data_IF_858490687220
#
_entry.id   IF_858490687220
#
_cell.length_a   1.000
_cell.length_b   1.000
_cell.length_c   1.000
_cell.angle_alpha   90.00
_cell.angle_beta   90.00
_cell.angle_gamma   90.00
#
_symmetry.space_group_name_H-M   'P 1'
#
loop_
_entity.id
_entity.type
_entity.pdbx_description
1 polymer ?
#
# COMPACT_ATOMS: atom_id res chain seq x y z
N UNK A 1 -4.25 -25.41 21.31
CA UNK A 1 -3.58 -24.44 21.51
C UNK A 1 -4.42 -22.98 21.69
N UNK A 2 -4.86 -22.37 22.10
CA UNK A 2 -5.07 -21.15 22.77
C UNK A 2 -4.76 -19.92 22.30
N UNK A 3 -5.22 -19.84 21.05
CA UNK A 3 -5.35 -18.31 20.38
C UNK A 3 -5.56 -16.84 21.22
N UNK A 4 -4.88 -16.37 22.10
CA UNK A 4 -4.71 -15.58 22.71
C UNK A 4 -5.47 -14.25 21.94
N UNK A 5 -6.98 -13.74 22.08
CA UNK A 5 -7.82 -12.99 21.46
C UNK A 5 -7.15 -11.61 22.57
N UNK A 6 -5.49 -10.99 22.18
CA UNK A 6 -5.85 -9.59 21.82
C UNK A 6 -6.46 -8.70 21.06
N UNK A 7 -7.55 -8.12 22.10
CA UNK A 7 -8.47 -7.01 21.38
C UNK A 7 -7.35 -5.76 21.83
N UNK A 8 -6.47 -5.78 20.65
CA UNK A 8 -5.54 -4.49 20.64
C UNK A 8 -6.27 -3.64 20.53
N UNK A 9 -6.64 -2.27 21.87
CA UNK A 9 -6.93 -1.43 22.04
C UNK A 9 -6.51 0.01 20.46
N UNK A 10 -6.54 -0.25 19.10
CA UNK A 10 -6.22 0.20 18.25
C UNK A 10 -6.85 1.41 18.36
N UNK A 11 -6.11 2.43 18.77
CA UNK A 11 -5.81 3.80 19.05
C UNK A 11 -6.13 4.40 17.62
N UNK A 12 -7.01 5.26 17.16
CA UNK A 12 -7.22 6.45 16.04
C UNK A 12 -6.09 7.54 15.91
N UNK A 13 -5.69 7.59 14.85
CA UNK A 13 -4.55 9.17 15.00
C UNK A 13 -5.11 9.99 13.90
N UNK A 14 -4.82 11.04 14.46
CA UNK A 14 -4.97 12.73 13.66
C UNK A 14 -3.89 12.57 13.16
N UNK A 15 -3.96 13.06 11.88
CA UNK A 15 -2.51 13.38 10.85
C UNK A 15 -2.85 15.10 10.67
N UNK A 16 -1.53 15.45 10.41
CA UNK A 16 -1.54 17.06 10.63
C UNK A 16 -0.74 16.75 9.26
N UNK A 17 -1.16 17.79 8.21
CA UNK A 17 -0.41 17.86 6.43
C UNK A 17 -0.28 19.44 6.38
N UNK A 18 -0.14 20.18 7.94
CA UNK A 18 0.38 21.72 7.73
C UNK A 18 2.06 21.48 7.03
N UNK A 19 2.54 22.65 6.57
CA UNK A 19 3.64 22.77 5.85
C UNK A 19 4.94 22.57 6.97
N UNK A 20 4.30 22.61 8.12
CA UNK A 20 5.47 22.59 9.30
C UNK A 20 5.22 21.43 9.62
N UNK A 21 4.40 20.20 10.29
CA UNK A 21 4.60 19.27 9.59
C UNK A 21 4.84 17.96 8.61
N UNK A 22 4.79 18.35 7.86
CA UNK A 22 5.46 18.04 6.08
C UNK A 22 7.29 18.32 6.17
N UNK A 23 7.85 19.64 6.63
CA UNK A 23 8.74 19.73 7.34
C UNK A 23 9.35 19.02 7.86
N UNK A 24 8.70 18.85 9.22
CA UNK A 24 9.48 17.97 10.36
C UNK A 24 9.57 16.61 9.89
N UNK A 25 8.63 16.14 9.20
CA UNK A 25 8.23 14.83 8.81
C UNK A 25 9.76 14.34 7.61
N UNK A 26 9.92 15.46 6.66
CA UNK A 26 10.70 15.45 5.91
C UNK A 26 12.70 15.52 6.62
N UNK A 27 12.54 16.04 7.95
CA UNK A 27 13.60 15.92 8.91
C UNK A 27 14.08 14.68 9.29
N UNK A 28 12.59 14.03 9.20
CA UNK A 28 12.51 12.77 10.30
C UNK A 28 13.28 11.17 9.20
N UNK A 29 12.69 11.94 8.05
CA UNK A 29 12.98 11.21 7.27
C UNK A 29 13.92 10.97 6.83
N UNK A 30 14.96 11.74 7.08
CA UNK A 30 16.41 12.27 6.43
C UNK A 30 17.05 11.56 7.82
N UNK A 31 16.93 11.81 8.69
CA UNK A 31 17.78 11.42 9.84
C UNK A 31 17.22 9.80 10.12
N UNK A 32 16.49 9.00 9.59
CA UNK A 32 16.28 8.13 9.33
C UNK A 32 17.34 7.00 8.13
N UNK A 33 17.06 7.65 7.10
CA UNK A 33 17.96 7.11 6.49
C UNK A 33 19.25 7.26 6.21
N UNK A 34 19.78 8.61 7.47
CA UNK A 34 21.38 8.70 7.92
C UNK A 34 21.85 7.98 8.72
N UNK A 35 20.92 7.56 9.54
CA UNK A 35 20.88 6.23 10.56
C UNK A 35 20.73 5.14 10.01
N UNK A 36 20.54 4.50 8.81
CA UNK A 36 20.35 3.19 7.79
C UNK A 36 21.86 3.20 6.98
N UNK A 37 22.28 4.69 6.80
CA UNK A 37 23.16 4.42 5.99
C UNK A 37 24.87 4.45 7.05
N UNK A 38 24.74 4.92 8.30
CA UNK A 38 25.93 5.01 8.97
C UNK A 38 26.81 3.83 9.14
N UNK A 39 26.13 2.57 9.30
CA UNK A 39 27.54 1.46 9.39
C UNK A 39 26.89 0.61 8.16
N UNK A 40 26.86 1.06 7.39
CA UNK A 40 27.20 0.01 6.09
C UNK A 40 28.25 0.77 4.93
N UNK A 41 28.50 0.23 4.17
CA UNK A 41 28.70 0.29 2.78
C UNK A 41 27.89 0.05 1.25
N UNK A 42 26.63 -0.45 1.53
CA UNK A 42 25.73 -0.38 0.55
C UNK A 42 25.78 1.46 -0.29
N UNK A 43 25.12 1.03 -1.51
CA UNK A 43 25.17 2.35 -1.95
C UNK A 43 23.60 2.52 -1.75
N UNK A 44 23.07 3.83 -1.96
CA UNK A 44 21.90 3.97 -1.78
C UNK A 44 21.15 4.91 -3.00
N UNK A 45 19.99 3.76 -3.50
CA UNK A 45 19.12 4.44 -4.89
C UNK A 45 17.72 4.81 -4.49
N UNK A 46 17.53 5.91 -5.33
CA UNK A 46 16.12 6.73 -5.32
C UNK A 46 15.38 5.47 -6.42
N UNK A 47 14.33 4.75 -6.32
CA UNK A 47 13.80 4.79 -6.97
C UNK A 47 12.43 5.07 -7.53
N UNK A 48 12.04 5.25 -8.51
CA UNK A 48 11.11 6.07 -9.03
C UNK A 48 9.94 5.68 -10.28
N UNK A 49 8.83 5.84 -10.12
CA UNK A 49 7.86 5.53 -11.36
C UNK A 49 8.16 6.40 -11.95
N UNK A 50 7.73 6.48 -13.19
CA UNK A 50 8.12 8.15 -14.03
C UNK A 50 6.78 8.10 -14.58
N UNK A 51 6.04 7.23 -14.43
CA UNK A 51 4.27 7.70 -14.87
C UNK A 51 3.62 9.22 -14.26
N UNK A 52 3.25 8.90 -13.00
CA UNK A 52 2.86 10.18 -12.54
C UNK A 52 3.74 11.54 -12.42
N UNK A 53 4.79 11.57 -12.94
CA UNK A 53 5.96 12.50 -13.10
C UNK A 53 5.97 13.59 -14.49
N UNK A 54 5.63 12.30 -15.82
CA UNK A 54 4.85 12.70 -16.79
C UNK A 54 3.40 13.67 -16.55
N UNK A 55 2.81 12.73 -15.74
CA UNK A 55 1.02 13.24 -15.78
C UNK A 55 1.00 14.60 -14.66
N UNK A 56 1.96 14.81 -13.93
CA UNK A 56 1.95 16.13 -13.51
C UNK A 56 3.70 16.59 -12.73
N UNK A 57 3.89 17.27 -13.83
CA UNK A 57 5.83 17.59 -13.90
C UNK A 57 5.79 18.19 -12.82
N UNK A 58 6.83 18.50 -11.89
CA UNK A 58 7.14 19.02 -11.24
C UNK A 58 8.84 19.39 -11.66
N UNK A 59 8.93 19.90 -12.67
CA UNK A 59 9.80 20.01 -13.51
C UNK A 59 11.13 20.36 -12.89
N UNK A 60 11.47 21.09 -11.66
CA UNK A 60 12.48 21.15 -11.14
C UNK A 60 13.24 19.63 -10.27
N UNK A 61 12.49 19.21 -9.90
CA UNK A 61 12.46 17.57 -9.54
C UNK A 61 12.67 16.68 -11.05
N UNK A 62 11.74 16.39 -11.85
CA UNK A 62 11.73 15.58 -12.89
C UNK A 62 13.42 16.09 -14.00
N UNK A 63 13.80 17.68 -13.79
CA UNK A 63 14.75 17.93 -13.81
C UNK A 63 16.36 17.49 -14.24
N UNK A 64 16.62 17.35 -12.52
CA UNK A 64 17.18 16.97 -11.41
C UNK A 64 17.25 15.42 -11.81
N UNK A 65 16.44 14.72 -11.88
CA UNK A 65 16.56 13.42 -12.23
C UNK A 65 17.06 13.09 -13.05
N UNK A 66 16.25 13.89 -14.20
CA UNK A 66 17.14 13.45 -15.76
C UNK A 66 18.45 13.50 -16.11
N UNK A 67 19.03 14.68 -15.13
CA UNK A 67 20.40 15.42 -15.40
C UNK A 67 21.32 14.13 -14.51
N UNK A 68 20.86 13.06 -13.53
CA UNK A 68 21.26 12.02 -13.18
C UNK A 68 21.28 10.70 -13.77
N UNK A 69 21.10 10.77 -15.26
CA UNK A 69 20.79 9.87 -16.12
C UNK A 69 20.53 8.47 -15.76
N UNK A 70 19.37 8.43 -14.76
CA UNK A 70 18.68 7.00 -14.46
C UNK A 70 18.82 5.95 -14.96
N UNK A 71 18.89 4.83 -14.62
CA UNK A 71 19.36 3.52 -15.07
C UNK A 71 17.35 2.79 -15.08
N UNK A 72 17.04 2.77 -16.32
CA UNK A 72 15.68 2.06 -16.26
C UNK A 72 15.72 0.66 -15.78
N UNK A 73 14.29 0.49 -14.87
CA UNK A 73 14.52 -0.82 -14.31
C UNK A 73 13.58 -1.77 -15.41
N UNK A 74 14.21 -2.69 -16.27
CA UNK A 74 13.67 -3.28 -17.74
C UNK A 74 12.96 -4.37 -17.12
N UNK A 75 11.39 -4.39 -17.22
CA UNK A 75 10.56 -4.93 -17.16
C UNK A 75 10.35 -5.99 -18.57
N UNK A 76 11.04 -7.64 -17.94
CA UNK A 76 10.97 -8.30 -19.09
C UNK A 76 9.57 -8.63 -19.81
N UNK A 77 8.47 -7.84 -20.49
CA UNK A 77 7.20 -8.37 -20.50
C UNK A 77 6.84 -7.73 -22.15
N UNK A 78 7.17 -8.48 -22.96
CA UNK A 78 6.78 -7.42 -24.23
C UNK A 78 5.59 -6.29 -24.47
N UNK A 79 4.51 -6.88 -23.73
CA UNK A 79 3.53 -5.71 -23.62
C UNK A 79 3.63 -4.17 -23.28
N UNK A 80 4.64 -3.95 -22.11
CA UNK A 80 4.93 -3.07 -21.31
C UNK A 80 6.24 -1.78 -22.03
N UNK A 81 5.69 -0.99 -22.25
CA UNK A 81 6.45 0.45 -22.93
C UNK A 81 7.76 0.64 -22.12
N UNK A 82 8.86 0.99 -23.02
CA UNK A 82 9.72 1.19 -22.10
C UNK A 82 10.20 2.76 -21.30
N UNK A 83 8.65 3.46 -21.76
CA UNK A 83 8.35 4.62 -20.73
C UNK A 83 7.80 4.52 -19.86
N UNK A 84 6.82 3.02 -19.60
CA UNK A 84 6.69 2.24 -17.77
C UNK A 84 7.61 2.16 -17.17
N UNK A 85 8.44 2.01 -17.21
CA UNK A 85 9.95 1.21 -16.76
C UNK A 85 10.01 2.59 -15.89
N UNK A 86 10.63 1.84 -13.87
CA UNK A 86 10.34 2.40 -13.17
C UNK A 86 12.36 3.04 -13.35
N UNK A 87 12.61 3.82 -13.00
CA UNK A 87 13.94 4.64 -12.93
C UNK A 87 14.63 4.00 -11.38
N UNK A 88 16.04 4.02 -11.48
CA UNK A 88 16.87 3.98 -10.72
C UNK A 88 17.63 4.55 -10.72
N UNK A 89 18.23 5.51 -9.64
CA UNK A 89 19.06 6.88 -9.81
C UNK A 89 19.88 6.44 -8.33
N UNK A 90 21.46 6.11 -8.07
CA UNK A 90 22.19 6.26 -7.42
C UNK A 90 22.44 7.21 -6.43
N UNK A 91 22.58 7.41 -5.62
CA UNK A 91 22.74 8.81 -4.75
C UNK A 91 24.27 8.80 -3.40
N UNK A 92 25.08 9.13 -4.06
CA UNK A 92 26.24 9.53 -2.80
C UNK A 92 26.01 10.85 -2.12
N UNK A 93 25.82 10.52 -1.09
CA UNK A 93 25.60 11.52 -0.08
C UNK A 93 26.64 12.22 0.32
N UNK A 94 27.77 12.15 -0.04
CA UNK A 94 28.86 12.77 0.19
C UNK A 94 28.84 14.25 -0.76
N UNK A 95 28.10 14.17 -1.90
CA UNK A 95 27.86 15.18 -2.46
C UNK A 95 26.41 16.43 -2.27
N UNK A 96 26.60 17.44 -2.29
CA UNK A 96 25.27 17.82 -1.83
C UNK A 96 24.60 18.01 -2.63
N UNK A 97 24.46 17.91 -4.19
CA UNK A 97 23.59 17.79 -5.36
C UNK A 97 22.88 16.61 -4.78
N UNK A 98 23.11 15.53 -4.60
CA UNK A 98 22.67 13.93 -4.04
C UNK A 98 22.20 14.55 -3.07
N UNK A 99 22.46 14.96 -1.77
CA UNK A 99 21.72 15.00 -0.46
C UNK A 99 20.75 16.09 -0.73
N UNK A 100 20.88 17.19 -1.40
CA UNK A 100 19.89 17.75 -2.07
C UNK A 100 18.31 17.00 -2.98
N UNK A 101 18.63 16.62 -3.73
CA UNK A 101 17.80 15.43 -4.26
C UNK A 101 17.38 14.18 -3.38
N UNK A 102 17.77 13.90 -2.56
CA UNK A 102 17.32 12.88 -1.41
C UNK A 102 16.27 14.06 -0.46
N UNK A 103 16.31 14.63 0.03
CA UNK A 103 15.65 15.88 0.94
C UNK A 103 14.35 15.65 -0.36
N UNK A 104 14.40 16.18 -1.62
CA UNK A 104 13.56 16.64 -2.72
C UNK A 104 12.52 15.72 -2.67
N UNK A 105 13.47 13.86 -3.06
CA UNK A 105 12.59 13.13 -3.23
C UNK A 105 11.51 12.78 -2.08
N UNK A 106 11.81 13.08 -0.89
CA UNK A 106 11.31 13.02 0.39
C UNK A 106 10.11 13.86 0.43
N UNK A 107 10.58 14.97 0.20
CA UNK A 107 9.11 15.95 0.21
C UNK A 107 8.31 16.34 -0.65
N UNK A 108 8.44 15.04 -2.17
CA UNK A 108 8.04 14.66 -3.05
C UNK A 108 6.91 13.47 -2.70
N UNK A 109 7.47 12.47 -2.24
CA UNK A 109 6.79 11.19 -1.48
C UNK A 109 5.64 11.88 -0.60
N UNK A 110 5.74 12.68 0.25
CA UNK A 110 5.02 13.25 1.04
C UNK A 110 3.94 14.43 0.88
N UNK A 111 4.24 14.96 -0.42
CA UNK A 111 3.29 15.99 -0.99
C UNK A 111 2.28 14.68 -1.90
N UNK A 112 2.39 13.85 -2.22
CA UNK A 112 2.17 12.97 -3.32
C UNK A 112 0.81 11.96 -2.44
N UNK A 113 1.08 12.03 -0.84
CA UNK A 113 -0.27 11.76 -0.47
C UNK A 113 -0.73 12.21 0.73
N UNK A 114 -0.88 14.07 0.06
CA UNK A 114 -1.29 14.86 0.50
C UNK A 114 -2.96 15.11 0.27
N UNK A 115 -4.00 15.42 0.90
CA UNK A 115 -5.64 15.20 0.37
C UNK A 115 -6.06 15.54 -0.75
N UNK A 116 -5.26 16.63 -1.21
CA UNK A 116 -5.31 17.88 -2.30
C UNK A 116 -4.80 17.40 -3.65
N UNK A 117 -3.92 15.99 -3.29
CA UNK A 117 -3.05 15.09 -4.45
C UNK A 117 -4.39 13.85 -4.60
N UNK A 118 -4.12 13.03 -3.38
CA UNK A 118 -5.04 12.26 -3.54
C UNK A 118 -6.51 12.44 -4.21
N UNK A 119 -7.31 13.77 -4.39
CA UNK A 119 -8.28 13.84 -5.20
C UNK A 119 -8.04 13.66 -6.57
N UNK A 120 -6.92 13.90 -7.50
CA UNK A 120 -6.72 13.50 -8.35
C UNK A 120 -6.41 12.22 -9.18
N UNK A 121 -6.22 11.12 -8.13
CA UNK A 121 -6.25 9.97 -8.44
C UNK A 121 -5.00 9.44 -8.98
N UNK A 122 -4.28 10.40 -8.65
CA UNK A 122 -2.34 10.19 -9.40
C UNK A 122 -1.66 9.11 -8.71
N UNK A 123 -0.90 7.90 -9.61
CA UNK A 123 0.05 7.14 -8.49
C UNK A 123 0.95 8.28 -8.29
N UNK A 124 1.80 6.86 -6.80
CA UNK A 124 3.22 7.63 -6.45
C UNK A 124 4.25 7.21 -7.04
N UNK A 125 4.94 8.99 -7.60
CA UNK A 125 6.31 8.94 -8.52
C UNK A 125 7.51 8.27 -7.43
N UNK A 126 7.41 8.64 -6.20
CA UNK A 126 8.31 8.43 -5.68
C UNK A 126 7.95 6.97 -4.66
N UNK A 127 9.04 5.63 -4.94
CA UNK A 127 8.13 4.32 -4.98
C UNK A 127 9.27 3.94 -3.42
N UNK A 128 10.35 4.55 -3.64
CA UNK A 128 11.39 4.88 -1.93
C UNK A 128 13.12 4.81 -2.56
N UNK A 129 13.48 4.14 -1.18
CA UNK A 129 14.81 4.06 -1.12
C UNK A 129 15.40 3.45 -0.42
N UNK A 130 16.32 2.15 -1.34
CA UNK A 130 16.81 1.19 -1.41
C UNK A 130 18.54 1.37 -1.30
N UNK A 131 18.87 0.61 -0.69
CA UNK A 131 20.26 0.00 0.01
C UNK A 131 20.64 -1.36 -0.68
N UNK A 132 21.88 -1.39 -1.07
CA UNK A 132 22.00 -3.06 -1.45
C UNK A 132 23.70 -2.68 -2.15
N UNK A 133 24.65 -3.61 -1.45
CA UNK A 133 26.07 -3.61 -1.90
C UNK A 133 26.23 -4.29 -3.58
N UNK A 134 25.32 -3.94 -4.17
CA UNK A 134 25.10 -4.83 -5.80
C UNK A 134 25.01 -3.39 -6.73
N UNK A 135 25.84 -3.48 -7.87
CA UNK A 135 25.57 -2.23 -8.53
C UNK A 135 24.41 -1.90 -9.22
N UNK A 136 24.35 -0.86 -9.33
CA UNK A 136 22.82 -0.54 -9.85
C UNK A 136 22.28 -1.27 -11.26
N UNK A 137 23.16 -1.58 -11.51
CA UNK A 137 22.30 -2.86 -13.06
C UNK A 137 21.77 -4.33 -12.55
N UNK A 138 22.50 -4.46 -11.21
CA UNK A 138 22.23 -5.91 -10.69
C UNK A 138 20.86 -5.64 -9.83
N UNK A 139 20.65 -4.11 -9.39
CA UNK A 139 19.59 -3.97 -8.58
C UNK A 139 18.30 -4.06 -9.75
N UNK A 140 18.77 -2.75 -10.92
CA UNK A 140 17.26 -2.49 -11.33
C UNK A 140 16.91 -4.29 -12.07
N UNK A 141 18.11 -4.86 -12.78
CA UNK A 141 17.49 -6.10 -13.38
C UNK A 141 16.79 -7.18 -12.26
N UNK A 142 17.35 -7.31 -11.15
CA UNK A 142 16.04 -8.26 -9.45
C UNK A 142 14.69 -7.20 -9.73
N UNK A 143 14.73 -6.26 -9.55
CA UNK A 143 13.65 -5.25 -9.69
C UNK A 143 12.91 -5.40 -10.66
N UNK A 144 13.20 -5.04 -11.84
CA UNK A 144 12.40 -5.91 -13.38
C UNK A 144 11.92 -7.05 -13.41
N UNK A 145 13.05 -8.19 -12.91
CA UNK A 145 12.51 -10.23 -13.16
C UNK A 145 10.96 -10.07 -11.93
N UNK A 146 11.72 -9.47 -10.42
CA UNK A 146 10.90 -9.38 -9.51
C UNK A 146 9.19 -8.96 -9.78
N UNK A 147 9.13 -7.37 -10.61
CA UNK A 147 7.82 -7.10 -10.80
C UNK A 147 6.92 -8.26 -12.21
N UNK A 148 7.11 -9.22 -12.95
CA UNK A 148 6.80 -10.15 -13.39
C UNK A 148 6.79 -11.65 -13.36
N UNK A 149 5.70 -11.92 -12.51
CA UNK A 149 5.36 -13.13 -12.12
C UNK A 149 4.59 -14.07 -12.42
N UNK A 150 4.43 -15.39 -12.44
CA UNK A 150 3.99 -16.17 -12.75
C UNK A 150 2.85 -16.69 -11.87
N UNK A 151 1.69 -16.48 -12.48
CA UNK A 151 0.05 -17.26 -11.92
C UNK A 151 0.31 -18.87 -11.97
N UNK A 152 -0.67 -19.39 -11.26
CA UNK A 152 -1.05 -21.05 -10.63
C UNK A 152 -0.92 -21.37 -12.10
N UNK A 153 -1.60 -20.62 -12.81
CA UNK A 153 -1.78 -21.19 -14.39
C UNK A 153 -1.40 -20.88 -15.71
N UNK A 154 -0.09 -20.31 -15.12
CA UNK A 154 1.51 -20.15 -16.06
C UNK A 154 1.18 -18.56 -16.70
N UNK A 155 0.25 -17.56 -16.54
CA UNK A 155 0.44 -16.93 -17.17
C UNK A 155 0.98 -16.13 -16.32
N UNK A 156 1.78 -14.98 -17.41
CA UNK A 156 2.48 -13.75 -16.49
C UNK A 156 1.48 -12.73 -15.91
N UNK A 157 2.14 -12.12 -15.10
CA UNK A 157 1.36 -11.05 -14.37
C UNK A 157 2.38 -9.48 -14.14
N UNK A 158 2.08 -8.45 -14.33
CA UNK A 158 2.87 -7.68 -13.90
C UNK A 158 2.49 -7.08 -12.62
N UNK A 159 3.17 -7.42 -11.39
CA UNK A 159 3.35 -7.00 -9.87
C UNK A 159 3.73 -5.46 -10.05
N UNK A 160 2.83 -4.49 -9.18
CA UNK A 160 3.58 -2.81 -9.03
C UNK A 160 4.20 -2.85 -7.60
N UNK A 161 5.15 -4.24 -7.15
CA UNK A 161 5.40 -4.16 -5.74
C UNK A 161 5.90 -3.09 -5.77
N UNK A 162 6.83 -2.26 -6.36
CA UNK A 162 7.53 -1.37 -6.19
C UNK A 162 6.51 -0.01 -5.96
N UNK A 163 5.31 0.45 -6.64
CA UNK A 163 4.50 1.13 -6.10
C UNK A 163 4.29 0.88 -4.03
N UNK A 164 4.17 2.23 -3.10
CA UNK A 164 4.25 2.17 -1.63
C UNK A 164 2.79 1.67 -1.39
N UNK A 165 1.56 2.17 -2.14
CA UNK A 165 0.49 1.72 -1.79
C UNK A 165 0.31 0.26 -2.19
N UNK A 166 0.86 -0.41 -3.01
CA UNK A 166 0.93 -1.51 -3.58
C UNK A 166 1.75 -2.43 -2.50
N UNK A 167 2.94 -2.10 -2.23
CA UNK A 167 4.09 -2.55 -1.28
C UNK A 167 3.02 -2.76 -0.15
N UNK A 168 2.34 -1.75 0.92
CA UNK A 168 2.12 -1.22 1.94
C UNK A 168 0.32 -2.92 2.19
N UNK A 169 -0.03 -3.04 0.94
CA UNK A 169 -1.06 -4.31 1.35
C UNK A 169 -0.68 -5.17 0.72
N UNK A 170 0.84 -5.63 0.31
CA UNK A 170 1.08 -7.10 -0.31
C UNK A 170 2.05 -7.56 0.81
N UNK A 171 2.63 -6.57 1.31
CA UNK A 171 3.82 -6.40 2.58
C UNK A 171 3.30 -7.85 3.47
N UNK A 172 2.00 -7.49 4.09
CA UNK A 172 1.76 -8.29 5.30
C UNK A 172 1.20 -9.79 4.92
N UNK A 173 0.82 -9.68 3.62
CA UNK A 173 -0.12 -11.24 2.66
C UNK A 173 1.49 -12.36 2.69
N UNK A 174 2.80 -11.76 2.34
CA UNK A 174 3.29 -12.42 2.20
C UNK A 174 3.78 -12.83 3.29
N UNK A 175 4.53 -14.61 3.33
CA UNK A 175 5.33 -15.19 3.96
C UNK A 175 6.65 -14.93 4.07
N UNK A 176 7.05 -15.01 5.29
CA UNK A 176 8.87 -14.35 5.27
C UNK A 176 9.42 -14.93 4.59
N UNK A 177 9.83 -15.87 4.33
CA UNK A 177 10.18 -16.52 2.99
C UNK A 177 10.06 -15.43 1.15
N UNK A 178 8.48 -15.36 1.14
CA UNK A 178 8.31 -14.57 -0.05
C UNK A 178 8.77 -12.93 0.07
N UNK A 179 8.63 -12.58 1.58
CA UNK A 179 9.41 -11.55 1.77
C UNK A 179 10.84 -11.37 1.45
N UNK A 180 11.45 -11.80 2.14
CA UNK A 180 13.34 -12.21 1.48
C UNK A 180 13.27 -12.43 0.38
N UNK A 181 12.15 -12.68 -0.72
CA UNK A 181 12.86 -13.19 -1.75
C UNK A 181 12.21 -11.73 -2.83
N UNK A 182 11.44 -11.13 -2.35
CA UNK A 182 11.23 -9.78 -2.49
C UNK A 182 12.47 -8.77 -2.49
N UNK A 183 12.67 -9.13 -1.42
CA UNK A 183 14.18 -8.10 -1.01
C UNK A 183 15.24 -8.33 -1.80
N UNK A 184 15.39 -9.89 -2.25
CA UNK A 184 16.40 -10.45 -2.72
C UNK A 184 17.87 -10.06 -2.61
N UNK A 185 18.74 -9.40 -4.04
CA UNK A 185 19.94 -8.03 -3.13
C UNK A 185 20.19 -7.28 -2.95
N UNK A 186 18.47 -6.56 -1.86
CA UNK A 186 18.61 -5.60 -1.24
C UNK A 186 18.84 -5.74 -0.08
N UNK A 187 19.46 -4.66 0.84
CA UNK A 187 19.52 -4.94 2.59
C UNK A 187 18.47 -3.84 3.10
N UNK A 188 17.94 -3.20 2.87
CA UNK A 188 16.92 -2.43 3.14
C UNK A 188 16.13 -1.97 2.28
N UNK A 189 14.48 -1.11 2.16
CA UNK A 189 13.78 -0.28 1.32
C UNK A 189 13.49 0.33 2.57
N UNK A 190 12.94 1.48 2.27
CA UNK A 190 12.80 2.74 2.74
C UNK A 190 12.05 3.40 2.34
N UNK A 191 10.38 3.27 2.91
CA UNK A 191 9.12 4.36 1.78
C UNK A 191 8.87 5.27 3.06
N UNK A 192 7.54 5.59 2.44
CA UNK A 192 6.80 5.90 3.49
C UNK A 192 5.27 5.68 2.62
N UNK A 193 4.64 5.58 4.06
CA UNK A 193 3.21 5.13 3.78
C UNK A 193 2.19 6.06 3.34
N UNK A 194 0.82 5.67 3.22
CA UNK A 194 -0.10 6.70 2.65
C UNK A 194 -0.73 7.51 3.78
N UNK A 195 0.24 7.76 5.38
CA UNK A 195 -0.12 8.21 6.40
C UNK A 195 1.18 9.24 6.35
N UNK A 196 1.99 9.15 5.51
CA UNK A 196 3.14 9.80 5.88
C UNK A 196 4.38 9.02 6.59
N UNK A 197 3.93 7.65 7.68
CA UNK A 197 5.09 7.21 8.11
C UNK A 197 6.17 6.58 7.49
N UNK A 198 6.96 7.00 7.63
CA UNK A 198 8.27 6.18 7.87
C UNK A 198 8.59 4.23 7.91
N UNK A 199 8.51 3.50 6.48
CA UNK A 199 8.14 2.08 6.63
C UNK A 199 9.72 1.22 6.36
N UNK A 200 10.35 0.51 6.95
CA UNK A 200 11.64 -0.09 6.93
C UNK A 200 11.50 -1.79 6.24
N UNK A 201 11.87 -2.43 5.27
CA UNK A 201 11.66 -3.72 4.85
C UNK A 201 13.20 -3.85 5.02
N UNK A 202 13.67 -4.91 5.60
CA UNK A 202 14.97 -5.29 5.82
C UNK A 202 14.58 -7.16 5.13
N UNK A 203 16.16 -6.72 4.77
CA UNK A 203 16.52 -8.28 4.41
C UNK A 203 17.13 -9.23 5.90
N UNK A 204 17.03 -10.14 5.88
CA UNK A 204 17.30 -10.85 6.71
C UNK A 204 18.83 -11.65 6.40
N UNK A 205 20.07 -10.97 7.34
CA UNK A 205 21.28 -11.62 7.14
C UNK A 205 21.40 -13.54 6.76
N UNK A 206 20.91 -13.92 7.65
CA UNK A 206 20.32 -15.76 7.58
C UNK A 206 19.92 -16.33 6.69
N UNK A 207 19.07 -15.52 5.35
CA UNK A 207 18.34 -15.87 4.29
C UNK A 207 19.61 -16.37 3.38
N UNK A 208 19.13 -17.52 2.69
CA UNK A 208 20.04 -18.30 1.72
C UNK A 208 19.66 -17.09 0.43
N UNK A 209 20.45 -16.41 -0.64
CA UNK A 209 20.39 -16.26 -1.66
C UNK A 209 19.40 -16.61 -2.38
N UNK A 210 18.30 -16.13 -3.17
CA UNK A 210 17.51 -16.97 -3.70
C UNK A 210 18.12 -16.86 -5.48
N UNK A 211 18.00 -18.35 -6.45
CA UNK A 211 18.28 -17.72 -7.74
C UNK A 211 17.07 -17.59 -8.78
N UNK A 212 16.33 -17.56 -7.80
CA UNK A 212 14.76 -17.14 -8.88
C UNK A 212 14.43 -15.77 -8.19
N UNK A 213 13.87 -15.21 -9.13
CA UNK A 213 13.19 -13.75 -9.04
C UNK A 213 11.31 -14.08 -8.86
N UNK A 214 11.00 -15.24 -9.16
CA UNK A 214 9.85 -15.61 -8.67
C UNK A 214 9.63 -16.00 -7.40
N UNK A 215 8.42 -15.46 -6.75
CA UNK A 215 7.92 -15.21 -5.94
C UNK A 215 7.33 -16.76 -5.18
N UNK A 216 6.66 -17.49 -6.05
CA UNK A 216 5.98 -18.59 -6.24
C UNK A 216 4.61 -18.47 -5.38
N UNK A 217 4.12 -17.69 -6.17
CA UNK A 217 2.51 -16.79 -5.07
C UNK A 217 1.21 -18.04 -5.03
N UNK A 218 1.03 -18.42 -3.91
CA UNK A 218 -0.30 -19.33 -3.92
C UNK A 218 -1.44 -19.28 -4.72
N UNK A 219 -2.51 -19.58 -5.19
CA UNK A 219 -3.72 -18.65 -5.58
C UNK A 219 -4.33 -18.16 -5.00
N UNK A 220 -4.80 -17.89 -3.58
CA UNK A 220 -4.72 -16.99 -2.70
C UNK A 220 -4.29 -15.51 -2.83
N UNK A 221 -3.14 -15.82 -2.82
CA UNK A 221 -1.87 -14.60 -2.47
C UNK A 221 -2.17 -13.87 -4.39
N UNK A 222 -2.39 -14.51 -5.17
CA UNK A 222 -2.47 -13.61 -6.14
C UNK A 222 -3.99 -13.72 -6.97
N UNK A 223 -5.25 -14.09 -6.21
CA UNK A 223 -6.17 -13.39 -6.29
C UNK A 223 -6.56 -12.29 -5.45
N UNK A 224 -5.61 -12.16 -4.43
CA UNK A 224 -5.46 -11.06 -3.39
C UNK A 224 -4.96 -10.15 -4.45
N UNK A 225 -3.88 -10.22 -4.98
CA UNK A 225 -2.95 -9.53 -5.91
C UNK A 225 -3.89 -8.85 -7.27
N UNK A 226 -4.64 -9.97 -7.62
CA UNK A 226 -5.62 -8.95 -9.06
C UNK A 226 -6.64 -8.53 -9.00
N UNK A 227 -7.35 -9.15 -7.31
CA UNK A 227 -8.60 -8.40 -6.53
C UNK A 227 -8.54 -7.40 -5.94
N UNK A 228 -7.98 -7.84 -4.66
CA UNK A 228 -8.52 -7.31 -3.47
C UNK A 228 -7.58 -6.45 -3.41
N UNK A 229 -6.20 -6.54 -3.63
CA UNK A 229 -5.18 -5.08 -3.32
C UNK A 229 -5.90 -4.10 -3.72
N UNK A 230 -5.94 -3.69 -5.10
CA UNK A 230 -6.71 -2.64 -5.78
C UNK A 230 -8.01 -2.07 -5.04
N UNK A 231 -8.75 -3.08 -4.49
CA UNK A 231 -10.47 -2.44 -4.03
C UNK A 231 -9.63 -1.91 -2.52
N UNK A 232 -8.67 -2.26 -1.54
CA UNK A 232 -8.13 -1.74 -0.73
C UNK A 232 -7.82 -0.44 -0.85
N UNK A 233 -6.69 -0.58 -1.68
CA UNK A 233 -6.27 0.85 -2.32
C UNK A 233 -7.05 1.81 -2.23
N UNK A 234 -8.14 1.68 -2.72
CA UNK A 234 -9.09 2.81 -3.24
C UNK A 234 -10.12 3.31 -1.91
N UNK A 235 -10.73 2.16 -1.26
CA UNK A 235 -11.09 2.25 0.24
C UNK A 235 -10.48 3.40 1.03
N UNK A 236 -9.12 2.87 0.79
CA UNK A 236 -8.12 3.55 1.61
C UNK A 236 -7.79 5.19 1.58
N UNK A 237 -7.69 5.03 0.11
CA UNK A 237 -7.56 6.33 -0.78
C UNK A 237 -8.83 7.54 -0.30
N UNK A 238 -10.03 6.81 -0.54
CA UNK A 238 -11.77 7.61 -0.06
C UNK A 238 -11.45 7.84 1.43
N UNK A 239 -11.15 6.97 2.05
CA UNK A 239 -11.01 7.19 3.40
C UNK A 239 -10.17 8.23 4.15
N UNK A 240 -9.33 8.47 3.30
CA UNK A 240 -8.31 9.15 3.65
C UNK A 240 -8.65 10.83 3.48
N UNK A 241 -9.70 10.52 2.31
CA UNK A 241 -9.79 12.41 1.87
C UNK A 241 -10.99 12.75 3.04
N UNK A 242 -12.38 11.90 2.87
CA UNK A 242 -12.87 12.29 3.87
C UNK A 242 -12.42 12.35 5.79
N UNK A 243 -11.44 11.82 5.55
CA UNK A 243 -11.21 11.38 7.27
C UNK A 243 -9.71 13.10 7.79
N UNK A 244 -9.91 13.82 6.63
CA UNK A 244 -8.71 14.30 6.69
C UNK A 244 -8.82 15.61 8.05
N UNK A 245 -9.34 15.48 8.57
CA UNK A 245 -9.63 16.61 9.85
C UNK A 245 -10.01 15.47 11.01
N UNK A 246 -10.30 14.27 10.51
CA UNK A 246 -10.67 13.70 12.23
C UNK A 246 -9.51 12.43 12.30
N UNK A 247 -9.53 11.70 13.45
CA UNK A 247 -8.65 10.50 14.01
C UNK A 247 -9.21 10.03 12.76
N UNK A 248 -8.42 8.95 12.63
CA UNK A 248 -8.58 7.64 11.43
C UNK A 248 -7.15 6.46 11.71
N UNK A 249 -7.96 5.58 11.38
CA UNK A 249 -7.38 4.14 11.60
C UNK A 249 -5.82 4.47 10.79
N UNK A 250 -4.75 4.39 10.93
CA UNK A 250 -3.56 3.95 10.51
C UNK A 250 -3.40 2.87 9.17
N UNK A 251 -2.82 3.06 7.86
CA UNK A 251 -3.00 2.61 6.72
C UNK A 251 -2.50 0.71 7.40
N UNK A 252 -1.70 0.59 7.67
CA UNK A 252 -1.88 -1.37 8.42
C UNK A 252 -3.08 -1.72 8.24
N UNK A 253 -3.53 -0.73 9.84
CA UNK A 253 -4.61 -1.68 10.70
C UNK A 253 -5.89 -1.44 9.82
N UNK A 254 -5.99 -0.14 8.98
CA UNK A 254 -7.16 -0.09 7.77
C UNK A 254 -7.01 -0.94 6.58
N UNK A 255 -5.89 -1.41 6.33
CA UNK A 255 -5.61 -2.38 5.19
C UNK A 255 -6.47 -3.77 5.60
N UNK A 256 -5.76 -4.07 6.79
CA UNK A 256 -6.01 -5.27 7.56
C UNK A 256 -7.43 -5.19 7.86
N UNK A 257 -8.35 -4.48 8.62
CA UNK A 257 -9.48 -5.13 8.52
C UNK A 257 -10.41 -4.56 7.33
N UNK A 258 -10.24 -4.24 6.36
CA UNK A 258 -10.30 -4.38 4.85
C UNK A 258 -10.67 -5.58 4.31
N UNK A 259 -9.21 -6.00 4.15
CA UNK A 259 -8.38 -7.46 3.72
C UNK A 259 -9.40 -8.35 4.82
N UNK A 260 -9.44 -8.93 5.77
CA UNK A 260 -10.41 -9.53 6.80
C UNK A 260 -12.09 -9.43 5.84
N UNK A 261 -12.52 -8.70 5.84
CA UNK A 261 -13.68 -8.08 5.49
C UNK A 261 -14.00 -9.13 4.00
N UNK A 262 -13.10 -8.54 3.06
CA UNK A 262 -12.89 -8.87 1.80
C UNK A 262 -13.07 -10.69 1.93
N UNK A 263 -12.16 -11.05 2.60
CA UNK A 263 -12.20 -12.54 2.74
C UNK A 263 -13.24 -13.20 3.22
N UNK A 264 -14.23 -12.56 3.78
CA UNK A 264 -15.53 -13.23 4.86
C UNK A 264 -16.38 -12.80 3.37
N UNK A 265 -16.50 -11.83 2.79
CA UNK A 265 -17.59 -11.54 1.16
C UNK A 265 -16.91 -12.56 0.09
N UNK A 266 -15.68 -12.90 0.47
CA UNK A 266 -15.32 -14.10 -0.90
C UNK A 266 -15.95 -15.33 -1.74
N UNK A 267 -16.52 -15.80 -0.76
CA UNK A 267 -17.42 -16.74 -0.56
C UNK A 267 -19.05 -15.88 -0.88
N UNK A 268 -19.38 -14.70 -0.86
CA UNK A 268 -20.86 -14.46 -1.01
C UNK A 268 -21.06 -14.23 -2.35
N UNK A 269 -21.81 -15.20 -3.15
CA UNK A 269 -22.54 -15.58 -4.94
C UNK A 269 -22.61 -14.00 -5.37
N UNK A 270 -23.47 -12.87 -4.62
CA UNK A 270 -23.78 -11.78 -5.00
C UNK A 270 -22.75 -10.27 -5.15
N UNK A 271 -21.76 -10.68 -4.94
CA UNK A 271 -20.52 -9.29 -4.12
C UNK A 271 -19.42 -9.63 -5.15
N UNK A 272 -19.15 -9.31 -6.27
CA UNK A 272 -18.24 -9.65 -7.37
C UNK A 272 -18.08 -8.50 -8.08
N UNK A 273 -19.07 -7.16 -8.17
CA UNK A 273 -18.50 -6.11 -9.02
C UNK A 273 -17.39 -4.93 -8.10
N UNK A 274 -16.30 -4.80 -8.70
CA UNK A 274 -15.37 -4.23 -7.77
C UNK A 274 -15.39 -2.53 -6.90
N UNK A 275 -16.71 -2.06 -8.04
CA UNK A 275 -16.96 -0.90 -6.88
C UNK A 275 -17.69 -1.18 -6.20
N UNK A 276 -18.83 -2.28 -5.99
CA UNK A 276 -19.69 -2.34 -5.19
C UNK A 276 -18.60 -3.06 -3.22
N UNK A 277 -17.40 -3.52 -3.75
CA UNK A 277 -16.45 -4.06 -3.32
C UNK A 277 -15.67 -3.15 -2.15
N UNK A 278 -15.46 -1.94 -3.22
CA UNK A 278 -14.96 -0.77 -2.78
C UNK A 278 -15.88 0.05 -1.59
N UNK A 279 -17.47 0.19 -2.10
CA UNK A 279 -18.14 1.22 -1.34
C UNK A 279 -18.17 0.04 0.26
N UNK A 280 -18.39 -1.22 0.06
CA UNK A 280 -18.14 -1.91 1.51
C UNK A 280 -17.38 -1.91 2.46
N UNK A 281 -16.20 -1.51 1.66
CA UNK A 281 -14.97 -1.68 1.93
C UNK A 281 -14.55 0.01 2.90
N UNK A 282 -14.94 1.18 2.15
CA UNK A 282 -15.17 2.32 2.54
C UNK A 282 -16.20 2.11 4.19
N UNK A 283 -17.09 1.45 3.93
CA UNK A 283 -18.01 1.32 5.55
C UNK A 283 -17.20 0.90 6.23
N UNK A 284 -16.60 0.01 6.02
CA UNK A 284 -15.88 -0.60 6.91
C UNK A 284 -14.60 0.16 7.84
N UNK A 285 -14.44 1.04 7.19
CA UNK A 285 -13.57 1.81 7.34
C UNK A 285 -13.98 2.81 7.97
N UNK A 286 -14.95 3.45 8.03
CA UNK A 286 -15.68 4.76 8.12
C UNK A 286 -17.00 4.55 9.18
N UNK A 287 -17.27 3.62 9.26
CA UNK A 287 -18.73 2.95 10.17
C UNK A 287 -18.18 2.18 11.34
N UNK A 288 -17.84 0.91 10.83
CA UNK A 288 -17.67 0.33 11.55
C UNK A 288 -16.67 -1.11 11.05
N UNK A 289 -15.83 -1.42 11.55
CA UNK A 289 -15.08 -2.85 10.90
C UNK A 289 -15.84 -4.01 10.76
N UNK A 290 -16.96 -4.27 11.42
CA UNK A 290 -17.78 -5.28 11.12
C UNK A 290 -18.91 -5.18 10.65
N UNK A 291 -19.16 -3.62 10.24
CA UNK A 291 -20.35 -4.01 9.71
C UNK A 291 -20.66 -4.57 8.65
N UNK A 292 -20.56 -5.70 7.58
CA UNK A 292 -20.79 -6.28 6.97
C UNK A 292 -21.10 -7.00 7.41
N UNK A 293 -21.09 -7.80 9.13
CA UNK A 293 -21.93 -8.87 9.91
C UNK A 293 -22.99 -7.90 10.55
N UNK A 294 -23.70 -6.93 10.57
CA UNK A 294 -24.57 -6.21 11.36
C UNK A 294 -26.24 -7.14 10.50
N UNK A 295 -27.20 -7.54 11.15
CA UNK A 295 -28.22 -8.37 10.38
C UNK A 295 -28.74 -7.42 9.31
N UNK A 296 -28.93 -6.33 9.34
CA UNK A 296 -29.68 -5.22 7.95
C UNK A 296 -28.95 -5.34 6.77
N UNK A 297 -27.47 -5.27 7.21
CA UNK A 297 -26.57 -4.92 6.21
C UNK A 297 -26.10 -6.48 5.29
N UNK A 298 -25.98 -7.05 5.95
CA UNK A 298 -26.16 -8.50 5.91
C UNK A 298 -27.18 -8.82 5.23
N UNK A 299 -28.49 -8.93 5.82
CA UNK A 299 -29.51 -9.01 4.61
C UNK A 299 -29.68 -8.43 3.59
N UNK A 300 -29.15 -7.37 2.61
CA UNK A 300 -28.60 -6.07 1.98
C UNK A 300 -27.49 -7.10 1.31
N UNK A 301 -26.78 -7.52 1.37
CA UNK A 301 -25.77 -8.19 0.79
C UNK A 301 -26.47 -9.66 0.32
N UNK A 302 -27.61 -10.53 1.13
CA UNK A 302 -27.77 -11.67 0.53
C UNK A 302 -28.50 -11.54 -0.70
N UNK A 303 -27.64 -12.08 -1.62
CA UNK A 303 -28.13 -12.39 -2.89
C UNK A 303 -29.91 -12.79 -3.80
N UNK A 304 -30.09 -14.01 -2.21
CA UNK A 304 -31.58 -14.38 -2.62
C UNK A 304 -33.08 -13.37 -1.64
N UNK A 305 -32.46 -12.48 -1.43
CA UNK A 305 -33.39 -11.50 -0.93
C UNK A 305 -33.65 -10.41 -1.62
N UNK A 306 -32.90 -10.19 -2.69
CA UNK A 306 -33.02 -9.02 -3.91
C UNK A 306 -33.16 -9.73 -4.95
N UNK A 307 -33.70 -9.43 -6.21
CA UNK A 307 -32.97 -10.03 -7.36
C UNK A 307 -31.73 -9.70 -7.40
N UNK A 308 -31.02 -10.75 -8.01
CA UNK A 308 -29.77 -10.27 -8.64
C UNK A 308 -29.55 -9.10 -9.39
N UNK A 309 -30.45 -8.82 -10.33
CA UNK A 309 -30.24 -7.57 -10.76
C UNK A 309 -30.04 -5.95 -9.98
N UNK A 310 -30.36 -5.78 -8.81
CA UNK A 310 -30.16 -4.67 -8.22
C UNK A 310 -28.75 -4.56 -7.60
N UNK A 311 -28.26 -3.46 -7.80
CA UNK A 311 -26.83 -3.18 -7.50
C UNK A 311 -26.93 -3.04 -5.88
N UNK A 312 -26.12 -3.35 -5.30
CA UNK A 312 -25.78 -2.81 -3.76
C UNK A 312 -25.32 -1.58 -3.56
N UNK A 313 -25.13 -0.60 -4.49
CA UNK A 313 -25.24 1.17 -4.52
C UNK A 313 -26.76 1.33 -4.39
N UNK A 314 -27.67 0.80 -5.14
CA UNK A 314 -28.86 0.70 -5.29
C UNK A 314 -29.73 0.34 -4.01
N UNK A 315 -29.60 -0.93 -3.08
CA UNK A 315 -29.80 -1.22 -1.97
C UNK A 315 -29.74 -0.16 -0.86
N UNK A 316 -28.32 0.80 -0.45
CA UNK A 316 -27.97 1.18 0.41
C UNK A 316 -28.39 2.56 0.27
N UNK A 317 -28.74 2.92 -0.99
CA UNK A 317 -29.23 4.16 -0.94
C UNK A 317 -29.84 4.89 -0.55
N UNK A 318 -30.78 4.28 0.31
CA UNK A 318 -32.13 4.67 1.30
C UNK A 318 -31.50 4.83 2.84
N UNK A 319 -30.42 4.32 2.84
CA UNK A 319 -29.55 4.36 4.15
C UNK A 319 -29.27 5.66 4.78
N UNK A 320 -29.80 6.11 5.52
CA UNK A 320 -29.05 7.91 6.59
C UNK A 320 -27.97 7.96 6.82
N UNK A 321 -27.25 8.63 7.06
CA UNK A 321 -26.37 8.27 7.55
C UNK A 321 -25.92 8.35 9.43
N UNK A 322 -27.64 8.80 9.71
CA UNK A 322 -28.29 8.77 11.18
C UNK A 322 -28.01 7.23 11.48
N UNK A 323 -28.55 6.63 10.06
CA UNK A 323 -29.05 4.91 10.14
C UNK A 323 -27.54 4.07 10.18
N UNK A 324 -26.56 4.50 9.41
CA UNK A 324 -25.04 3.67 9.33
C UNK A 324 -24.40 4.19 10.75
N UNK A 325 -24.46 5.22 11.13
CA UNK A 325 -23.93 5.47 12.79
C UNK A 325 -24.56 4.90 13.65
N UNK A 326 -25.88 4.63 13.69
CA UNK A 326 -27.07 3.36 14.82
C UNK A 326 -26.09 1.68 13.97
N UNK A 327 -25.87 1.44 13.24
CA UNK A 327 -25.41 0.47 13.01
C UNK A 327 -24.41 0.02 13.48
N UNK A 328 -23.60 1.10 13.27
CA UNK A 328 -22.24 0.97 13.66
C UNK A 328 -21.79 0.86 15.16
N UNK A 329 -23.14 1.58 15.79
CA UNK A 329 -23.19 1.68 17.31
C UNK A 329 -23.49 0.62 18.04
N UNK A 330 -24.62 -0.47 17.15
CA UNK A 330 -24.83 -2.26 17.55
C UNK A 330 -24.39 -3.17 17.36
N UNK A 331 -23.23 -2.80 16.12
CA UNK A 331 -21.87 -3.48 16.17
C UNK A 331 -21.12 -3.69 17.34
N UNK A 332 -20.60 -1.91 18.04
CA UNK A 332 -20.04 -1.96 19.16
C UNK A 332 -20.62 -2.25 20.14
N UNK A 333 -21.90 -2.18 20.57
CA UNK A 333 -22.61 -3.02 21.82
C UNK A 333 -22.39 -4.31 21.82
N UNK A 334 -22.24 -5.27 20.22
CA UNK A 334 -22.41 -6.92 20.49
C UNK A 334 -20.95 -7.16 20.64
N UNK A 335 -20.00 -6.39 20.36
CA UNK A 335 -18.68 -6.82 20.62
C UNK A 335 -18.17 -6.15 21.62
N UNK A 336 -18.81 -5.34 22.89
CA UNK A 336 -18.61 -5.58 24.47
C UNK A 336 -19.38 -6.58 24.80
N UNK A 337 -20.38 -6.64 24.58
CA UNK A 337 -21.37 -7.98 24.88
C UNK A 337 -20.16 -9.36 25.35
N UNK A 338 -19.89 -9.89 23.40
CA UNK A 338 -19.08 -11.07 23.20
C UNK A 338 -17.65 -10.80 24.38
N UNK A 339 -17.41 -9.91 24.12
CA UNK A 339 -15.76 -9.76 25.51
C UNK A 339 -16.43 -9.96 26.31
N UNK A 340 -17.29 -9.59 27.07
CA UNK A 340 -17.96 -9.46 28.57
C UNK A 340 -18.55 -11.34 28.93
N UNK A 341 -19.30 -11.71 28.04
CA UNK A 341 -19.60 -13.13 27.90
C UNK A 341 -17.81 -13.91 27.97
N UNK A 342 -16.52 -13.94 27.21
CA UNK A 342 -15.96 -14.67 26.97
C UNK A 342 -14.63 -14.09 28.31
N UNK A 343 -15.01 -13.49 28.85
CA UNK A 343 -14.05 -13.06 30.14
C UNK A 343 -14.33 -13.85 31.86
#
# INVERSE_FOLDING_TARGET
>A
MSGENHAENITMVSFDYSPLAQQTQVEAMLALIAQEMANTTDTLYLLIDPVPLVLQPDTTFSDRLVARKPVPVSLPHKAISMQDYPWLVPLDLSHEDDQQLLSQSIAVALNEIHPDKLCRKMGRAVCGWLTSPHPVDDVAKQLGHTAIQQQPDHRMMRMRYYDPAVNSVLWPVLEDFRQQRLMGILSRWMLVDGDGQPVIRRHRADSALHLTFLLGLSQAQTDFILHDAGIINRALRRYRLLTTHTPRYPELTAAQRVSEALERLRSHPAFHDDDEREDLAFHILHDHPRIDLHPKIDYLLDPYTFTADVPWRERIRNISVQTWAQYARECLAQEEQRATENA
#
